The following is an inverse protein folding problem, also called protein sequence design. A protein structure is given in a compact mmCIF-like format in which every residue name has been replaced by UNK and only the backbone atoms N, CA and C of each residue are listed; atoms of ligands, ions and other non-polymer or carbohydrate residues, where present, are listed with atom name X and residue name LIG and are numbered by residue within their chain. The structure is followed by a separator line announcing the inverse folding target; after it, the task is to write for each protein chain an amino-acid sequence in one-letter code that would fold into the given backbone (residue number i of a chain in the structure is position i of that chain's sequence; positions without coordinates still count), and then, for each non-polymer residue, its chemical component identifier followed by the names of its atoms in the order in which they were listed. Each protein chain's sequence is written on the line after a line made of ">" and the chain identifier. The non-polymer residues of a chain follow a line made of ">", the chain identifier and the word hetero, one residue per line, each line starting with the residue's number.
data_IF_765403351997
#
_entry.id   IF_765403351997
#
_cell.length_a   1.000
_cell.length_b   1.000
_cell.length_c   1.000
_cell.angle_alpha   90.00
_cell.angle_beta   90.00
_cell.angle_gamma   90.00
#
_symmetry.space_group_name_H-M   'P 1'
#
loop_
_entity.id
_entity.type
_entity.pdbx_description
1 polymer ?
#
# COMPACT_ATOMS: atom_id res chain seq x y z
N UNK A 1 24.17 23.41 47.93
CA UNK A 1 24.42 25.03 47.17
C UNK A 1 24.33 24.99 45.53
N UNK A 2 24.90 23.46 45.02
CA UNK A 2 25.39 23.47 43.46
C UNK A 2 24.26 23.53 42.43
N UNK A 3 23.37 23.26 42.56
CA UNK A 3 22.10 23.08 42.08
C UNK A 3 21.36 24.64 41.53
N UNK A 4 21.17 25.31 42.34
CA UNK A 4 20.62 26.87 41.71
C UNK A 4 21.54 27.27 41.21
N UNK A 5 22.53 27.45 41.22
CA UNK A 5 23.82 27.98 40.66
C UNK A 5 23.61 27.75 38.71
N UNK A 6 23.85 25.98 39.09
CA UNK A 6 23.71 26.16 37.63
C UNK A 6 22.31 26.25 36.62
N UNK A 7 21.37 26.18 37.39
CA UNK A 7 19.93 26.84 36.63
C UNK A 7 19.86 27.91 35.84
N UNK A 8 20.74 29.09 37.22
CA UNK A 8 20.90 30.53 36.43
C UNK A 8 21.92 30.81 35.57
N UNK A 9 23.26 30.22 35.42
CA UNK A 9 23.58 29.88 34.17
C UNK A 9 23.36 29.51 32.71
N UNK A 10 22.21 28.26 33.14
CA UNK A 10 21.78 27.71 31.69
C UNK A 10 20.43 28.77 31.22
N UNK A 11 19.67 29.97 32.06
CA UNK A 11 18.75 30.77 31.70
C UNK A 11 19.59 31.80 31.22
N UNK A 12 20.92 31.85 31.86
CA UNK A 12 21.28 33.52 31.33
C UNK A 12 21.53 32.77 29.93
N UNK A 13 22.17 31.69 29.42
CA UNK A 13 23.04 31.56 28.64
C UNK A 13 22.15 31.42 27.32
N UNK A 14 20.37 30.92 27.87
CA UNK A 14 19.22 31.50 27.07
C UNK A 14 18.82 32.55 26.63
N UNK A 15 18.93 33.44 27.17
CA UNK A 15 18.34 34.81 27.27
C UNK A 15 19.70 35.83 26.36
N UNK A 16 20.87 35.55 26.26
CA UNK A 16 21.37 36.13 25.53
C UNK A 16 22.02 35.51 24.37
N UNK A 17 21.30 34.14 24.15
CA UNK A 17 21.05 33.95 22.22
C UNK A 17 19.51 34.54 22.23
N UNK A 18 19.37 35.57 22.78
CA UNK A 18 17.68 36.13 22.13
C UNK A 18 17.97 37.65 21.87
N UNK A 19 19.40 38.31 21.79
CA UNK A 19 19.67 39.59 21.99
C UNK A 19 20.84 40.08 20.86
N UNK A 20 21.22 38.81 19.87
CA UNK A 20 21.99 38.98 18.26
C UNK A 20 21.16 39.11 17.38
N UNK A 21 21.34 40.27 16.61
CA UNK A 21 20.56 40.38 15.23
C UNK A 21 21.79 38.77 14.84
N UNK A 22 21.78 37.49 14.20
CA UNK A 22 22.32 37.26 12.87
C UNK A 22 22.26 37.80 12.19
N UNK A 23 22.96 38.84 11.92
CA UNK A 23 23.09 39.10 10.21
C UNK A 23 23.77 38.24 9.53
N UNK A 24 22.90 37.30 9.02
CA UNK A 24 23.02 36.66 7.73
C UNK A 24 22.10 37.23 6.62
N UNK A 25 22.74 38.29 5.87
CA UNK A 25 22.07 38.39 4.53
C UNK A 25 22.48 36.59 4.40
N UNK A 26 20.93 36.37 3.87
CA UNK A 26 20.87 35.56 3.22
C UNK A 26 20.89 36.53 1.73
N UNK A 27 21.47 36.22 1.14
CA UNK A 27 21.60 36.77 -0.64
C UNK A 27 20.79 35.58 -1.00
N UNK A 28 19.48 36.17 -1.24
CA UNK A 28 18.46 35.83 -2.32
C UNK A 28 19.19 35.28 -3.50
N UNK A 29 20.45 34.77 -3.69
CA UNK A 29 20.97 34.36 -5.12
C UNK A 29 19.92 33.16 -5.69
N UNK A 30 18.75 33.96 -6.18
CA UNK A 30 18.06 33.30 -7.26
C UNK A 30 18.80 32.38 -8.15
N UNK A 31 19.69 30.97 -7.64
CA UNK A 31 19.57 29.97 -8.69
C UNK A 31 18.92 29.96 -9.60
N UNK A 32 19.16 30.75 -10.89
CA UNK A 32 18.06 29.82 -12.06
C UNK A 32 18.65 28.25 -12.62
N UNK A 33 18.48 27.71 -11.60
CA UNK A 33 19.04 25.92 -12.48
C UNK A 33 18.41 25.87 -13.89
N UNK A 34 19.46 25.88 -14.36
CA UNK A 34 19.52 25.92 -15.75
C UNK A 34 18.80 24.56 -16.15
N UNK A 35 18.05 24.84 -17.19
CA UNK A 35 17.17 23.64 -17.83
C UNK A 35 18.08 22.16 -18.10
N UNK A 36 19.45 22.29 -18.65
CA UNK A 36 20.57 21.59 -18.50
C UNK A 36 20.65 20.85 -17.31
N UNK A 37 20.44 21.42 -16.11
CA UNK A 37 20.70 21.06 -14.95
C UNK A 37 19.92 20.18 -14.33
N UNK A 38 19.11 20.64 -14.36
CA UNK A 38 17.58 20.17 -13.90
C UNK A 38 17.57 18.81 -14.98
N UNK A 39 17.35 18.96 -16.12
CA UNK A 39 17.23 17.58 -17.18
C UNK A 39 18.40 16.67 -16.32
N UNK A 40 19.55 16.79 -16.58
CA UNK A 40 20.45 15.66 -15.69
C UNK A 40 19.64 15.17 -14.22
N UNK A 41 19.56 16.15 -13.27
CA UNK A 41 18.78 15.32 -12.33
C UNK A 41 18.02 14.39 -12.38
N UNK A 42 16.67 15.17 -13.34
CA UNK A 42 15.79 14.47 -13.47
C UNK A 42 15.93 13.35 -14.13
N UNK A 43 16.64 13.11 -15.16
CA UNK A 43 16.73 12.15 -16.50
C UNK A 43 17.02 10.72 -15.51
N UNK A 44 18.12 10.78 -14.36
CA UNK A 44 18.74 9.66 -13.81
C UNK A 44 17.48 8.83 -12.74
N UNK A 45 16.80 9.75 -12.15
CA UNK A 45 15.43 9.34 -11.35
C UNK A 45 14.46 9.49 -12.50
N UNK A 46 13.99 9.61 -13.28
CA UNK A 46 13.19 9.20 -14.53
C UNK A 46 13.12 7.81 -14.95
N UNK A 47 14.48 7.63 -15.48
CA UNK A 47 15.35 6.24 -16.03
C UNK A 47 15.01 5.22 -14.71
N UNK A 48 15.46 5.40 -13.23
CA UNK A 48 15.00 4.71 -12.03
C UNK A 48 13.90 4.54 -11.82
N UNK A 49 12.18 5.45 -12.07
CA UNK A 49 11.55 5.01 -11.82
C UNK A 49 10.59 4.29 -12.84
N UNK A 50 11.38 4.37 -14.09
CA UNK A 50 10.61 3.24 -14.97
C UNK A 50 11.39 2.19 -15.32
N UNK A 51 12.49 2.07 -14.32
CA UNK A 51 13.00 0.62 -14.34
C UNK A 51 12.52 -0.13 -13.25
N UNK A 52 11.89 0.94 -11.98
CA UNK A 52 11.32 0.30 -10.59
C UNK A 52 9.87 -0.32 -11.49
N UNK A 53 8.91 0.54 -12.20
CA UNK A 53 7.91 0.13 -12.88
C UNK A 53 7.99 -0.82 -13.73
N UNK A 54 9.00 -1.35 -14.70
CA UNK A 54 9.16 -2.50 -14.94
C UNK A 54 9.26 -3.97 -14.47
N UNK A 55 10.28 -3.37 -13.39
CA UNK A 55 10.57 -4.57 -12.60
C UNK A 55 9.13 -5.05 -11.43
N UNK A 56 8.22 -3.96 -10.94
CA UNK A 56 7.62 -4.16 -10.50
C UNK A 56 6.54 -5.08 -11.49
N UNK A 57 5.73 -4.41 -12.83
CA UNK A 57 5.02 -5.22 -13.77
C UNK A 57 5.78 -6.88 -13.81
N UNK A 58 6.81 -6.89 -13.97
CA UNK A 58 7.49 -8.28 -14.38
C UNK A 58 7.59 -9.06 -12.74
N UNK A 59 7.50 -8.39 -11.63
CA UNK A 59 6.55 -9.30 -10.21
C UNK A 59 5.90 -9.40 -10.03
N UNK A 60 4.68 -8.74 -10.36
CA UNK A 60 3.08 -8.82 -10.62
C UNK A 60 2.62 -9.82 -11.53
N UNK A 61 3.32 -10.06 -12.55
CA UNK A 61 3.29 -11.30 -13.57
C UNK A 61 3.47 -12.78 -12.81
N UNK A 62 4.93 -12.79 -12.55
CA UNK A 62 5.40 -14.23 -11.80
C UNK A 62 4.90 -14.47 -10.46
N UNK A 63 4.19 -13.47 -9.45
CA UNK A 63 3.27 -13.66 -8.72
C UNK A 63 1.95 -14.13 -8.85
N UNK A 64 1.34 -13.43 -9.98
CA UNK A 64 0.21 -14.37 -10.47
C UNK A 64 0.15 -15.43 -11.08
N UNK A 65 1.25 -15.67 -12.20
CA UNK A 65 1.48 -17.47 -12.41
C UNK A 65 2.07 -18.49 -11.34
N UNK A 66 2.69 -17.32 -10.22
CA UNK A 66 2.83 -18.78 -9.23
C UNK A 66 1.36 -18.97 -8.31
N UNK A 67 0.52 -18.45 -8.37
CA UNK A 67 -0.92 -18.56 -7.83
C UNK A 67 -1.45 -19.12 -8.68
N UNK A 68 -1.70 -19.17 -9.82
CA UNK A 68 -2.67 -19.85 -10.76
C UNK A 68 -2.19 -20.97 -11.19
N UNK A 69 -0.54 -21.52 -10.59
CA UNK A 69 0.32 -22.45 -10.54
C UNK A 69 -0.22 -23.46 -9.52
N UNK A 70 -0.60 -23.15 -8.37
CA UNK A 70 -0.85 -23.77 -6.92
C UNK A 70 -1.80 -25.47 -7.20
N UNK A 71 -1.38 -26.07 -6.80
CA UNK A 71 -1.56 -27.36 -7.21
C UNK A 71 -3.28 -28.09 -6.53
N UNK A 72 -4.52 -26.72 -6.35
CA UNK A 72 -5.78 -26.75 -6.15
C UNK A 72 -6.54 -25.89 -6.64
N UNK A 73 -7.63 -26.21 -6.69
CA UNK A 73 -9.07 -25.38 -7.20
C UNK A 73 -9.74 -24.72 -5.62
N UNK A 74 -10.43 -23.41 -6.42
CA UNK A 74 -10.91 -22.89 -5.45
C UNK A 74 -12.13 -23.73 -4.81
N UNK A 75 -12.90 -24.61 -5.11
CA UNK A 75 -14.11 -26.08 -4.94
C UNK A 75 -13.17 -26.78 -4.17
N UNK A 76 -12.41 -27.24 -4.01
CA UNK A 76 -11.11 -28.19 -3.33
C UNK A 76 -10.40 -27.48 -1.71
N UNK A 77 -10.38 -25.79 -2.90
CA UNK A 77 -9.84 -25.44 -1.23
C UNK A 77 -10.83 -25.23 -0.07
N UNK A 78 -12.08 -24.82 -0.60
CA UNK A 78 -13.79 -24.75 -0.16
C UNK A 78 -14.00 -25.76 0.80
N UNK A 79 -13.81 -27.03 -0.14
CA UNK A 79 -14.36 -28.46 0.69
C UNK A 79 -13.34 -28.89 2.00
N UNK A 80 -11.94 -28.16 1.87
CA UNK A 80 -11.18 -28.30 3.00
C UNK A 80 -11.48 -27.92 4.44
N UNK A 81 -11.46 -28.88 5.49
CA UNK A 81 -11.50 -28.00 7.08
C UNK A 81 -10.92 -27.02 7.17
N UNK A 82 -10.87 -26.20 8.38
CA UNK A 82 -10.43 -24.98 8.43
C UNK A 82 -8.82 -25.49 9.04
N UNK A 83 -8.17 -26.55 9.34
CA UNK A 83 -7.67 -26.84 9.57
C UNK A 83 -6.26 -27.35 8.48
N UNK A 84 -6.48 -27.72 7.57
CA UNK A 84 -6.18 -27.90 6.66
C UNK A 84 -6.39 -26.58 5.48
N UNK A 85 -6.81 -25.85 5.49
CA UNK A 85 -7.07 -24.65 4.80
C UNK A 85 -6.08 -23.82 5.37
N UNK A 86 -5.44 -23.95 6.47
CA UNK A 86 -4.19 -23.25 7.05
C UNK A 86 -3.18 -24.09 6.59
N UNK A 87 -3.06 -24.88 6.75
CA UNK A 87 -2.02 -25.70 5.94
C UNK A 87 -1.23 -25.45 4.84
N UNK A 88 -2.25 -25.53 3.97
CA UNK A 88 -2.29 -24.76 2.32
C UNK A 88 -1.47 -23.58 2.49
N UNK A 89 -2.18 -22.70 3.35
CA UNK A 89 -2.04 -21.38 3.13
C UNK A 89 -0.64 -21.35 3.70
N UNK A 90 -0.20 -21.89 4.78
CA UNK A 90 1.17 -21.58 5.20
C UNK A 90 2.41 -22.37 4.29
N UNK A 91 1.62 -23.47 3.77
CA UNK A 91 2.66 -24.33 2.70
C UNK A 91 3.06 -23.60 1.58
N UNK A 92 1.65 -22.96 0.74
CA UNK A 92 1.75 -22.00 -0.66
C UNK A 92 2.29 -20.76 -0.42
N UNK A 93 1.77 -19.83 0.59
CA UNK A 93 1.61 -18.26 1.01
C UNK A 93 3.14 -17.99 2.24
N UNK A 94 3.61 -19.42 2.46
CA UNK A 94 4.67 -18.89 3.69
C UNK A 94 5.92 -18.99 3.22
N UNK A 95 5.84 -20.03 2.10
CA UNK A 95 7.50 -20.58 1.71
C UNK A 95 8.34 -20.01 1.48
N UNK A 96 9.26 -19.96 0.86
CA UNK A 96 10.70 -19.29 1.02
C UNK A 96 10.21 -18.03 -0.65
N UNK A 97 10.15 -19.64 -1.47
CA UNK A 97 9.97 -18.54 -3.23
C UNK A 97 8.46 -17.47 -3.20
N UNK A 98 7.47 -18.14 -2.60
CA UNK A 98 6.26 -16.90 -2.41
C UNK A 98 7.09 -15.55 -1.73
N UNK A 99 7.81 -15.73 -0.44
CA UNK A 99 7.85 -14.57 0.40
C UNK A 99 8.90 -13.72 -0.58
N UNK A 100 10.12 -14.47 -0.99
CA UNK A 100 11.12 -13.71 -2.07
C UNK A 100 9.70 -12.57 -2.78
N UNK A 101 9.50 -13.08 -4.06
CA UNK A 101 8.79 -12.16 -4.48
C UNK A 101 8.13 -10.92 -4.31
N UNK A 102 7.09 -11.32 -2.99
CA UNK A 102 6.36 -10.47 -2.33
C UNK A 102 7.51 -9.56 -1.40
N UNK A 103 8.50 -10.05 -0.87
CA UNK A 103 9.15 -9.26 -0.11
C UNK A 103 9.82 -8.29 -1.51
N UNK A 104 10.18 -8.23 -2.25
CA UNK A 104 10.63 -7.46 -3.25
C UNK A 104 9.68 -6.68 -3.86
N UNK A 105 8.36 -7.31 -4.18
CA UNK A 105 7.31 -5.81 -4.50
C UNK A 105 7.36 -4.95 -3.30
N UNK A 106 7.28 -5.57 -2.21
CA UNK A 106 7.60 -4.56 -1.00
C UNK A 106 8.54 -3.16 -0.51
N UNK A 107 9.43 -4.01 -1.28
CA UNK A 107 10.78 -2.85 -1.45
C UNK A 107 10.41 -1.93 -2.47
N UNK A 108 9.99 -2.24 -3.93
CA UNK A 108 9.87 -1.58 -4.74
C UNK A 108 9.02 -0.20 -4.66
N UNK A 109 7.82 -1.03 -4.01
CA UNK A 109 6.02 -0.29 -3.56
C UNK A 109 6.98 0.87 -2.63
N UNK A 110 7.78 0.56 -1.48
CA UNK A 110 8.78 1.72 -0.53
C UNK A 110 8.67 2.49 -0.97
N UNK A 111 10.04 2.16 -1.79
CA UNK A 111 10.87 3.30 -2.87
C UNK A 111 9.85 4.03 -3.67
N UNK A 112 8.86 3.93 -4.47
CA UNK A 112 8.32 4.70 -5.20
C UNK A 112 7.61 5.66 -4.03
N UNK A 113 7.14 4.87 -2.94
CA UNK A 113 6.63 5.85 -1.76
C UNK A 113 7.29 6.89 -0.95
N UNK A 114 8.49 7.09 -1.53
CA UNK A 114 9.19 7.72 -0.08
C UNK A 114 9.47 9.57 -0.99
N UNK A 115 8.78 9.40 -2.57
CA UNK A 115 8.71 11.10 -2.82
C UNK A 115 7.59 11.73 -2.46
N UNK A 116 6.09 10.89 -2.17
CA UNK A 116 5.14 11.46 -2.30
C UNK A 116 4.31 11.64 -0.76
N UNK A 117 5.01 10.75 0.36
CA UNK A 117 4.73 10.60 1.66
C UNK A 117 5.51 12.43 2.71
N UNK A 118 4.22 13.01 2.48
CA UNK A 118 4.17 14.77 3.37
C UNK A 118 3.67 13.70 4.33
N UNK A 119 4.19 13.99 5.71
CA UNK A 119 3.84 13.04 6.95
C UNK A 119 2.77 13.55 7.51
N UNK A 120 1.89 12.63 7.25
CA UNK A 120 0.59 12.51 8.15
C UNK A 120 0.10 11.42 8.18
N UNK A 121 0.60 11.64 9.60
CA UNK A 121 -0.26 10.27 10.78
C UNK A 121 -0.22 8.74 10.44
N UNK A 122 -0.25 7.87 9.32
CA UNK A 122 -0.33 6.89 9.37
C UNK A 122 0.89 6.11 9.08
N UNK A 123 1.32 5.04 9.70
CA UNK A 123 2.69 4.40 10.29
C UNK A 123 3.38 4.38 8.68
N UNK A 124 4.28 4.79 8.24
CA UNK A 124 5.08 4.70 6.84
C UNK A 124 5.32 3.29 6.35
N UNK A 125 5.25 2.48 7.63
CA UNK A 125 5.30 0.82 6.95
C UNK A 125 4.28 0.73 6.44
N UNK A 126 3.00 1.32 6.70
CA UNK A 126 1.79 0.42 6.36
C UNK A 126 1.64 0.31 4.72
N UNK A 127 1.60 1.36 4.00
CA UNK A 127 1.40 1.67 2.31
C UNK A 127 1.71 0.46 1.48
N UNK A 128 3.36 0.61 1.79
CA UNK A 128 4.31 -0.41 1.01
C UNK A 128 3.64 -1.58 1.20
N UNK A 129 3.08 -2.07 2.59
CA UNK A 129 2.63 -3.46 3.09
C UNK A 129 1.43 -3.80 2.32
N UNK A 130 0.76 -3.07 1.90
CA UNK A 130 -0.78 -3.06 1.87
C UNK A 130 -1.13 -2.75 0.37
N UNK A 131 -0.06 -1.60 -0.45
CA UNK A 131 -0.22 -2.14 -2.03
C UNK A 131 0.52 -3.48 -2.27
N UNK A 132 1.45 -4.25 -1.85
CA UNK A 132 2.01 -5.35 -2.29
C UNK A 132 0.63 -6.40 -1.96
N UNK A 133 0.20 -6.91 -0.79
CA UNK A 133 -0.58 -7.38 0.03
C UNK A 133 -1.94 -7.24 -1.10
N UNK A 134 -2.40 -6.22 -1.19
CA UNK A 134 -3.56 -5.84 -2.12
C UNK A 134 -3.64 -6.24 -3.23
N UNK A 135 -2.58 -5.99 -4.36
CA UNK A 135 -1.75 -7.36 -5.33
C UNK A 135 -2.34 -8.38 -5.41
N UNK A 136 -1.72 -9.41 -3.98
CA UNK A 136 -1.34 -10.86 -4.25
C UNK A 136 -3.16 -11.08 -3.60
N UNK A 137 -3.70 -10.37 -3.09
CA UNK A 137 -4.86 -10.85 -2.81
C UNK A 137 -5.96 -10.51 -3.79
N UNK A 138 -6.21 -9.66 -4.91
CA UNK A 138 -6.47 -9.75 -6.14
C UNK A 138 -6.46 -10.87 -6.76
N UNK A 139 -4.88 -11.41 -6.68
CA UNK A 139 -4.62 -12.50 -7.78
C UNK A 139 -5.73 -14.11 -6.67
N UNK A 140 -5.12 -13.79 -5.81
CA UNK A 140 -5.60 -15.08 -5.13
C UNK A 140 -7.26 -15.14 -5.49
N UNK A 141 -8.05 -13.95 -5.66
CA UNK A 141 -9.27 -13.93 -5.80
C UNK A 141 -9.11 -14.38 -7.19
N UNK A 142 -8.67 -13.92 -7.95
CA UNK A 142 -8.63 -14.20 -9.18
C UNK A 142 -8.53 -15.80 -9.87
N UNK A 143 -7.90 -16.15 -9.10
CA UNK A 143 -7.21 -17.59 -9.78
C UNK A 143 -7.69 -18.63 -8.76
N UNK A 144 -7.71 -18.40 -7.37
CA UNK A 144 -8.30 -19.45 -6.60
C UNK A 144 -9.74 -18.99 -5.75
N UNK A 145 -10.11 -18.06 -5.98
CA UNK A 145 -11.32 -17.84 -5.16
C UNK A 145 -11.00 -16.64 -3.61
N UNK A 146 -12.29 -15.72 -3.56
CA UNK A 146 -12.26 -15.31 -2.31
C UNK A 146 -11.44 -15.87 -0.99
N UNK A 147 -12.34 -17.12 -0.95
CA UNK A 147 -11.99 -17.85 0.13
C UNK A 147 -10.47 -18.04 0.91
N UNK A 148 -9.87 -18.26 -0.37
CA UNK A 148 -8.26 -18.06 -0.26
C UNK A 148 -7.30 -17.06 0.17
N UNK A 149 -7.80 -15.72 -1.04
CA UNK A 149 -7.84 -14.71 -0.44
C UNK A 149 -7.70 -13.87 0.64
N UNK A 150 -8.79 -14.37 1.53
CA UNK A 150 -9.53 -14.13 2.68
C UNK A 150 -8.69 -14.46 3.87
N UNK A 151 -8.19 -16.01 3.75
CA UNK A 151 -6.85 -16.35 4.37
C UNK A 151 -5.64 -16.09 4.22
N UNK A 152 -5.15 -15.50 3.22
CA UNK A 152 -4.26 -15.01 3.01
C UNK A 152 -3.58 -13.68 3.81
N UNK A 153 -5.08 -12.70 3.39
CA UNK A 153 -5.10 -11.51 3.93
C UNK A 153 -5.08 -11.85 5.60
N UNK A 154 -5.70 -12.97 6.49
CA UNK A 154 -6.03 -12.62 7.48
C UNK A 154 -4.49 -12.78 7.94
N UNK A 155 -3.75 -13.97 7.52
CA UNK A 155 -2.37 -14.22 7.86
C UNK A 155 -1.24 -12.82 7.87
N UNK A 156 -1.56 -12.57 6.78
CA UNK A 156 -0.58 -11.10 6.40
C UNK A 156 -1.13 -9.93 7.59
N UNK A 157 -2.09 -9.43 7.94
CA UNK A 157 -2.91 -8.22 8.34
C UNK A 157 -2.97 -8.82 10.00
N UNK A 158 -3.15 -9.90 10.66
CA UNK A 158 -2.91 -10.34 11.51
C UNK A 158 -2.15 -10.27 12.87
N UNK A 159 -0.97 -9.31 12.47
CA UNK A 159 -0.10 -8.46 12.91
C UNK A 159 0.17 -7.33 13.55
N UNK A 160 -1.12 -6.74 12.67
CA UNK A 160 -1.88 -5.30 12.21
C UNK A 160 -1.90 -4.84 14.27
N UNK A 161 -1.22 -4.04 14.49
CA UNK A 161 -0.98 -3.59 16.42
C UNK A 161 -2.41 -3.48 16.44
N UNK A 162 -2.86 -2.99 18.08
CA UNK A 162 -4.27 -2.79 18.49
C UNK A 162 -4.68 -1.07 18.25
N UNK A 163 -3.63 -0.23 17.49
CA UNK A 163 -3.87 0.56 16.85
C UNK A 163 -5.28 0.60 15.50
N UNK A 164 -5.28 -0.67 15.09
CA UNK A 164 -5.95 -0.68 14.06
C UNK A 164 -7.39 -1.81 14.35
N UNK A 165 -8.36 -1.52 13.55
CA UNK A 165 -9.92 -1.72 13.88
C UNK A 165 -10.34 -2.61 12.37
N UNK A 166 -10.46 -3.80 12.13
CA UNK A 166 -10.53 -5.01 10.93
C UNK A 166 -11.86 -5.39 10.77
N UNK A 167 -12.54 -5.14 10.35
CA UNK A 167 -13.63 -5.62 9.77
C UNK A 167 -13.19 -6.72 8.58
N UNK A 168 -14.14 -8.05 8.95
CA UNK A 168 -13.69 -8.87 7.78
C UNK A 168 -15.56 -9.39 7.12
N UNK A 169 -14.81 -10.05 5.47
CA UNK A 169 -15.90 -10.77 5.01
C UNK A 169 -17.39 -9.78 5.28
N UNK A 170 -17.42 -8.51 4.85
CA UNK A 170 -18.11 -7.50 4.65
C UNK A 170 -19.41 -7.68 3.75
N UNK A 171 -20.80 -7.71 3.97
CA UNK A 171 -21.68 -7.84 3.01
C UNK A 171 -22.82 -7.07 2.88
N UNK A 172 -23.14 -6.49 2.00
CA UNK A 172 -24.30 -5.43 1.75
C UNK A 172 -25.56 -5.91 2.43
N UNK A 173 -26.20 -4.80 2.19
CA UNK A 173 -27.97 -5.08 2.44
C UNK A 173 -28.66 -6.55 1.88
N UNK A 174 -28.15 -7.09 0.35
CA UNK A 174 -28.73 -7.77 -0.57
C UNK A 174 -27.39 -9.24 0.35
N UNK A 175 -26.99 -9.45 0.78
CA UNK A 175 -26.42 -10.41 1.24
C UNK A 175 -25.18 -10.59 0.45
N UNK A 176 -24.70 -9.49 -0.59
CA UNK A 176 -23.62 -9.89 -1.61
C UNK A 176 -22.41 -9.60 -0.54
N UNK A 177 -21.08 -10.32 -0.95
CA UNK A 177 -20.05 -9.75 -0.09
C UNK A 177 -19.52 -8.42 -1.12
N UNK A 178 -19.34 -7.21 0.22
CA UNK A 178 -18.73 -5.79 -0.73
C UNK A 178 -17.68 -5.56 -0.20
N UNK A 179 -16.77 -6.48 0.71
CA UNK A 179 -15.25 -5.88 0.75
C UNK A 179 -15.02 -7.56 1.70
N UNK A 180 -13.97 -8.10 1.39
CA UNK A 180 -12.94 -9.11 2.18
C UNK A 180 -12.54 -8.66 3.40
N UNK A 181 -12.03 -7.67 3.26
CA UNK A 181 -11.66 -6.70 4.50
C UNK A 181 -11.26 -4.98 4.24
N UNK A 182 -12.10 -4.46 5.76
CA UNK A 182 -12.09 -2.77 5.43
C UNK A 182 -11.02 -2.68 7.02
N UNK A 183 -10.00 -2.51 6.60
CA UNK A 183 -8.92 -2.13 8.11
C UNK A 183 -9.38 -0.27 8.30
N UNK A 184 -8.49 0.06 9.33
CA UNK A 184 -9.38 1.32 10.48
C UNK A 184 -8.15 1.61 10.70
N UNK A 185 -7.44 3.16 11.02
CA UNK A 185 -6.89 3.20 11.86
C UNK A 185 -7.36 4.47 13.10
N UNK A 186 -7.35 3.76 14.39
CA UNK A 186 -7.50 4.21 15.34
C UNK A 186 -7.22 5.63 16.01
N UNK A 187 -7.46 6.59 15.27
CA UNK A 187 -6.96 7.67 15.53
C UNK A 187 -7.64 8.91 16.99
N UNK A 188 -7.59 8.71 17.99
CA UNK A 188 -8.65 9.13 18.97
C UNK A 188 -9.92 8.93 18.71
N UNK A 189 -11.09 9.20 18.27
CA UNK A 189 -12.51 8.93 18.55
C UNK A 189 -12.81 8.79 17.10
N UNK A 190 -11.95 9.10 16.05
CA UNK A 190 -11.79 8.94 14.67
C UNK A 190 -11.17 7.15 14.31
N UNK A 191 -12.16 7.03 13.30
CA UNK A 191 -11.69 5.71 12.54
C UNK A 191 -11.69 6.36 10.98
N UNK A 192 -10.43 6.17 10.28
CA UNK A 192 -9.85 6.36 9.59
C UNK A 192 -9.64 5.23 8.38
N UNK A 193 -10.19 5.15 7.66
CA UNK A 193 -9.95 3.84 6.07
C UNK A 193 -8.58 4.17 5.93
N UNK A 194 -7.44 3.25 6.30
CA UNK A 194 -6.47 2.70 5.40
C UNK A 194 -5.99 1.81 4.54
N UNK A 195 -6.60 0.80 4.76
CA UNK A 195 -7.10 -0.23 3.40
C UNK A 195 -8.40 -0.67 3.43
N UNK A 196 -8.55 -1.28 2.10
CA UNK A 196 -9.51 -2.34 1.84
C UNK A 196 -9.40 -2.98 0.78
N UNK A 197 -10.06 -4.38 1.25
CA UNK A 197 -9.92 -5.33 -0.34
C UNK A 197 -11.79 -5.18 -0.61
N UNK A 198 -12.30 -4.24 -1.79
CA UNK A 198 -13.68 -3.78 -1.78
C UNK A 198 -14.30 -5.21 -3.12
N UNK A 199 -15.08 -5.42 -3.35
CA UNK A 199 -16.17 -5.67 -4.44
C UNK A 199 -16.99 -4.91 -4.60
N UNK A 200 -16.87 -4.29 -6.02
CA UNK A 200 -17.95 -2.78 -6.34
C UNK A 200 -17.60 -2.76 -7.71
N UNK A 201 -18.48 -1.70 -8.18
CA UNK A 201 -18.37 -1.14 -9.65
C UNK A 201 -17.21 0.30 -9.45
N UNK A 202 -16.75 -0.23 -10.64
CA UNK A 202 -15.06 1.16 -10.34
C UNK A 202 -15.15 1.86 -11.52
N UNK A 203 -14.67 3.15 -11.75
CA UNK A 203 -14.90 3.84 -12.97
C UNK A 203 -13.76 3.39 -14.03
N UNK A 204 -14.42 3.25 -14.77
CA UNK A 204 -14.27 2.57 -16.03
C UNK A 204 -14.64 3.54 -17.65
N UNK A 205 -13.81 3.25 -18.72
CA UNK A 205 -14.38 3.51 -20.21
C UNK A 205 -14.19 2.62 -21.26
N UNK A 206 -15.22 2.42 -21.89
CA UNK A 206 -16.76 2.89 -21.70
C UNK A 206 -17.12 2.49 -20.59
N UNK A 207 -18.18 2.97 -20.06
CA UNK A 207 -18.66 2.53 -18.46
C UNK A 207 -18.89 1.27 -18.49
N UNK A 208 -18.44 1.19 -17.15
CA UNK A 208 -19.44 -0.36 -16.54
C UNK A 208 -20.28 -0.68 -15.43
N UNK A 209 -20.96 -1.57 -15.11
CA UNK A 209 -21.70 -1.83 -14.18
C UNK A 209 -21.69 -3.09 -13.42
N UNK A 210 -20.64 -3.42 -13.74
CA UNK A 210 -20.13 -4.70 -13.12
C UNK A 210 -18.94 -4.40 -12.24
N UNK A 211 -19.45 -5.60 -11.53
CA UNK A 211 -18.57 -5.10 -10.01
C UNK A 211 -17.15 -5.79 -10.18
N UNK A 212 -16.22 -5.46 -9.59
CA UNK A 212 -14.81 -5.74 -9.53
C UNK A 212 -14.62 -6.23 -8.20
N UNK A 213 -13.43 -6.91 -8.40
CA UNK A 213 -12.81 -7.36 -7.02
C UNK A 213 -10.83 -5.83 -6.95
N UNK A 214 -11.33 -4.92 -6.45
CA UNK A 214 -10.09 -3.59 -5.98
C UNK A 214 -9.99 -3.84 -4.71
N UNK A 215 -8.47 -3.41 -4.55
CA UNK A 215 -8.00 -2.58 -3.22
C UNK A 215 -8.51 -1.21 -3.34
N UNK A 216 -7.97 -0.37 -2.16
CA UNK A 216 -8.25 0.72 -1.71
C UNK A 216 -7.16 0.99 -0.69
N UNK A 217 -6.10 1.99 -0.73
CA UNK A 217 -5.00 2.19 0.09
C UNK A 217 -4.86 3.87 0.24
N UNK A 218 -4.74 4.17 1.87
CA UNK A 218 -4.38 5.31 2.04
C UNK A 218 -2.85 5.67 1.30
N UNK A 219 -2.46 6.91 1.06
CA UNK A 219 -3.03 8.39 1.40
C UNK A 219 -4.59 8.22 0.34
N UNK A 220 -3.84 7.61 -0.94
CA UNK A 220 -5.92 8.19 -2.05
C UNK A 220 -6.32 7.06 -1.62
N UNK A 221 -7.00 6.79 -0.67
CA UNK A 221 -8.30 5.87 -0.46
C UNK A 221 -9.43 5.69 -1.53
N UNK A 222 -9.76 7.11 -2.29
CA UNK A 222 -10.97 7.04 -3.73
C UNK A 222 -10.00 6.33 -4.71
N UNK A 223 -8.67 5.99 -4.99
CA UNK A 223 -8.15 5.35 -5.71
C UNK A 223 -8.36 3.88 -6.12
N UNK A 224 -9.09 3.44 -6.73
CA UNK A 224 -9.56 1.73 -7.13
C UNK A 224 -7.95 1.11 -7.63
N UNK A 225 -7.37 0.12 -7.03
CA UNK A 225 -6.38 -0.59 -7.79
C UNK A 225 -7.23 -1.94 -7.66
N UNK A 226 -7.16 -2.29 -8.88
CA UNK A 226 -7.38 -3.53 -9.75
C UNK A 226 -6.70 -4.27 -10.36
N UNK A 227 -7.08 -5.71 -11.26
CA UNK A 227 -6.02 -6.20 -12.08
C UNK A 227 -6.75 -6.10 -13.03
N UNK A 228 -6.01 -5.73 -14.53
CA UNK A 228 -6.33 -5.52 -15.42
C UNK A 228 -6.54 -6.53 -16.14
N UNK A 229 -6.34 -7.99 -15.87
CA UNK A 229 -7.18 -9.52 -16.28
C UNK A 229 -8.50 -9.43 -15.60
N UNK A 230 -8.96 -9.35 -14.72
CA UNK A 230 -10.68 -9.10 -14.36
C UNK A 230 -10.93 -8.42 -14.91
N UNK A 231 -10.60 -7.35 -15.77
CA UNK A 231 -11.06 -6.14 -16.48
C UNK A 231 -11.49 -6.14 -17.91
N UNK A 232 -12.33 -6.49 -18.56
CA UNK A 232 -12.71 -6.95 -20.35
C UNK A 232 -12.13 -5.83 -21.10
N UNK A 233 -11.09 -6.18 -22.13
CA UNK A 233 -9.79 -5.39 -23.01
C UNK A 233 -10.38 -4.00 -23.70
N UNK A 234 -11.87 -4.26 -23.77
CA UNK A 234 -12.50 -2.56 -24.50
C UNK A 234 -13.03 -2.18 -23.47
N UNK A 235 -12.62 -2.28 -21.98
CA UNK A 235 -12.82 -1.15 -21.13
C UNK A 235 -11.35 -0.51 -20.68
N UNK A 236 -10.93 0.56 -20.46
CA UNK A 236 -10.33 1.04 -19.64
C UNK A 236 -9.97 2.36 -18.37
N UNK A 237 -9.15 1.73 -17.91
CA UNK A 237 -9.22 2.84 -16.60
C UNK A 237 -9.25 4.59 -16.67
N UNK A 238 -10.37 4.89 -15.79
CA UNK A 238 -10.50 6.36 -15.49
C UNK A 238 -9.19 6.75 -14.82
N UNK A 239 -8.37 8.08 -15.71
CA UNK A 239 -7.21 8.59 -15.36
C UNK A 239 -7.00 8.83 -13.58
N UNK A 240 -6.51 8.86 -13.07
CA UNK A 240 -6.45 9.59 -11.75
C UNK A 240 -7.98 8.65 -10.66
N UNK A 241 -8.71 7.80 -11.06
CA UNK A 241 -9.49 7.21 -10.33
C UNK A 241 -9.86 5.82 -10.16
N UNK A 242 -8.99 5.28 -11.20
CA UNK A 242 -8.64 4.02 -11.58
C UNK A 242 -7.29 3.55 -12.08
N UNK A 243 -6.58 2.55 -10.98
CA UNK A 243 -5.20 1.66 -11.47
C UNK A 243 -5.70 0.69 -11.84
N UNK A 244 -5.06 -0.41 -13.01
CA UNK A 244 -4.79 -1.43 -13.23
C UNK A 244 -3.82 -1.93 -13.63
N UNK A 245 -3.19 -3.11 -12.95
CA UNK A 245 -2.31 -3.75 -12.39
C UNK A 245 -1.96 -4.95 -13.53
#
# INVERSE_FOLDING_TARGET
>A
MYKKTLLTLITLALVLSIWTPFSSEASAETYFINSQELEALVTPTVLQNEQATKELDELEMKMGEYIENLPFTEKEFESMSESEQNKVIDQYFNNEAFLALENRMKQLDSKGSQSEITTQALPIFFVPIAMTVGRVALWAIRSKGAKVALKYLKNRIKGFGKNYHIDWYVKNRKGKVESLVKVFHKKGKKKIRVFAVDNGVIPLKPGSSNWYWHFHVAPKIQIHHALRASVPSKHKAVKGRTILH
#
